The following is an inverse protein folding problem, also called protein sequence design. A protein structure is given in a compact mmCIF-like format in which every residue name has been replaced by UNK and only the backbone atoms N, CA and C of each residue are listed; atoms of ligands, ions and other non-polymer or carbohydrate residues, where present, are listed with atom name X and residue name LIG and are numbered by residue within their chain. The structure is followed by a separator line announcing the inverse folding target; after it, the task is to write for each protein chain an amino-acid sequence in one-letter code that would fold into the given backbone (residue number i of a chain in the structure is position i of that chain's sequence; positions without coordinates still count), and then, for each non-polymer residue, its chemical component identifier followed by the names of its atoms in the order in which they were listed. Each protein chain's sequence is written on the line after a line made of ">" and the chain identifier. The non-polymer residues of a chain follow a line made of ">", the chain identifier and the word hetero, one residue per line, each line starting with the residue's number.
data_IF_170423703404
#
_entry.id   IF_170423703404
#
_cell.length_a   1.000
_cell.length_b   1.000
_cell.length_c   1.000
_cell.angle_alpha   90.00
_cell.angle_beta   90.00
_cell.angle_gamma   90.00
#
_symmetry.space_group_name_H-M   'P 1'
#
loop_
_entity.id
_entity.type
_entity.pdbx_description
1 polymer ?
#
# COMPACT_ATOMS: atom_id res chain seq x y z
N UNK A 1 -6.33 22.64 -8.02
CA UNK A 1 -5.78 22.84 -9.07
C UNK A 1 -6.74 21.82 -9.53
N UNK A 2 -7.27 21.52 -10.93
CA UNK A 2 -8.27 20.81 -12.11
C UNK A 2 -7.88 20.10 -12.26
N UNK A 3 -8.51 18.08 -11.97
CA UNK A 3 -7.69 17.25 -12.49
C UNK A 3 -7.51 17.26 -14.10
N UNK A 4 -7.67 18.66 -14.82
CA UNK A 4 -7.22 18.57 -16.20
C UNK A 4 -5.44 18.94 -15.98
N UNK A 5 -5.29 20.01 -14.93
CA UNK A 5 -4.31 20.43 -15.07
C UNK A 5 -2.68 19.51 -14.50
N UNK A 6 -3.79 18.71 -13.67
CA UNK A 6 -2.62 17.85 -13.42
C UNK A 6 -2.38 16.66 -14.20
N UNK A 7 -3.35 16.25 -15.25
CA UNK A 7 -2.77 15.43 -16.37
C UNK A 7 -2.23 15.75 -17.53
N UNK A 8 -2.10 17.38 -17.77
CA UNK A 8 -0.92 17.86 -18.29
C UNK A 8 -0.15 18.14 -18.38
N UNK A 9 0.53 18.00 -16.30
CA UNK A 9 1.49 18.51 -16.27
C UNK A 9 2.14 17.14 -15.86
N UNK A 10 1.59 15.29 -16.07
CA UNK A 10 2.14 14.64 -16.17
C UNK A 10 2.15 13.97 -17.52
N UNK A 11 1.81 13.93 -18.45
CA UNK A 11 2.14 14.08 -20.19
C UNK A 11 3.26 14.70 -20.35
N UNK A 12 3.55 16.01 -20.13
CA UNK A 12 4.84 17.14 -19.91
C UNK A 12 5.79 16.30 -19.51
N UNK A 13 5.77 15.78 -18.49
CA UNK A 13 6.97 15.35 -17.30
C UNK A 13 7.21 13.52 -18.25
N UNK A 14 6.28 12.96 -18.83
CA UNK A 14 6.51 11.97 -19.88
C UNK A 14 7.51 12.08 -20.75
N UNK A 15 6.92 13.06 -21.56
CA UNK A 15 7.59 13.33 -22.51
C UNK A 15 9.18 14.06 -22.24
N UNK A 16 9.29 14.62 -21.21
CA UNK A 16 10.55 15.08 -20.47
C UNK A 16 11.73 13.63 -20.18
N UNK A 17 10.97 12.46 -19.51
CA UNK A 17 11.42 11.54 -18.95
C UNK A 17 12.27 10.63 -20.38
N UNK A 18 10.94 10.51 -21.41
CA UNK A 18 11.58 9.85 -22.56
C UNK A 18 12.67 10.80 -23.46
N UNK A 19 12.75 11.90 -23.58
CA UNK A 19 13.67 12.40 -24.21
C UNK A 19 15.16 13.05 -23.13
N UNK A 20 15.49 12.55 -21.90
CA UNK A 20 16.05 12.13 -21.35
C UNK A 20 16.89 10.76 -21.77
N UNK A 21 16.14 9.98 -21.32
CA UNK A 21 16.29 8.20 -21.52
C UNK A 21 16.97 8.39 -23.26
N UNK A 22 16.70 9.04 -24.41
CA UNK A 22 17.00 8.94 -25.81
C UNK A 22 18.36 9.61 -25.82
N UNK A 23 18.29 10.47 -24.81
CA UNK A 23 19.69 11.04 -24.35
C UNK A 23 20.96 10.43 -23.18
N UNK A 24 20.53 8.96 -23.32
CA UNK A 24 20.84 8.21 -22.02
C UNK A 24 21.35 8.54 -21.06
N UNK A 25 20.31 10.19 -20.35
CA UNK A 25 20.72 10.88 -19.00
C UNK A 25 19.80 9.73 -18.23
N UNK A 26 20.27 8.57 -17.56
CA UNK A 26 19.39 8.14 -16.57
C UNK A 26 18.58 8.53 -15.20
N UNK A 27 20.39 8.96 -14.98
CA UNK A 27 19.73 9.75 -13.75
C UNK A 27 18.78 11.06 -13.87
N UNK A 28 18.64 11.66 -14.85
CA UNK A 28 17.77 12.49 -14.56
C UNK A 28 16.38 11.78 -15.18
N UNK A 29 15.99 10.63 -16.14
CA UNK A 29 14.86 10.04 -16.34
C UNK A 29 14.37 9.15 -14.64
N UNK A 30 15.25 9.19 -14.19
CA UNK A 30 14.96 8.22 -12.38
C UNK A 30 13.91 9.30 -11.79
N UNK A 31 14.65 10.52 -11.93
CA UNK A 31 14.29 11.91 -10.80
C UNK A 31 12.92 12.48 -11.73
N UNK A 32 12.60 12.09 -12.78
CA UNK A 32 11.48 12.61 -13.20
C UNK A 32 10.37 11.24 -13.62
N UNK A 33 10.61 9.69 -13.60
CA UNK A 33 10.23 9.18 -12.78
C UNK A 33 9.71 9.16 -11.72
N UNK A 34 10.16 9.32 -10.68
CA UNK A 34 9.99 9.54 -9.46
C UNK A 34 9.10 10.97 -8.97
N UNK A 35 9.10 11.85 -9.59
CA UNK A 35 8.14 12.76 -9.48
C UNK A 35 6.96 12.74 -10.38
N UNK A 36 6.81 11.95 -11.08
CA UNK A 36 5.81 11.01 -12.45
C UNK A 36 4.85 10.69 -10.46
N UNK A 37 5.44 9.16 -10.15
CA UNK A 37 4.56 8.29 -9.44
C UNK A 37 4.39 9.23 -8.18
N UNK A 38 5.12 10.76 -7.72
CA UNK A 38 4.60 11.44 -6.46
C UNK A 38 3.44 12.29 -6.91
N UNK A 39 3.00 12.65 -8.18
CA UNK A 39 2.05 13.18 -9.02
C UNK A 39 0.52 12.36 -9.37
N UNK A 40 1.07 11.00 -9.02
CA UNK A 40 0.42 9.75 -9.68
C UNK A 40 -0.43 9.24 -8.11
N UNK A 41 0.23 9.93 -6.84
CA UNK A 41 0.00 9.11 -5.63
C UNK A 41 0.06 8.03 -5.42
N UNK A 42 1.35 7.75 -6.32
CA UNK A 42 1.82 6.27 -5.81
C UNK A 42 3.38 6.23 -5.14
N UNK A 43 3.74 7.19 -5.03
CA UNK A 43 5.10 8.06 -4.08
C UNK A 43 4.59 8.08 -3.04
N UNK A 44 4.45 6.84 -2.19
CA UNK A 44 4.30 6.35 -0.74
C UNK A 44 4.15 4.94 -0.17
N UNK A 45 4.13 4.13 -1.40
CA UNK A 45 4.40 2.83 -1.12
C UNK A 45 6.38 2.71 -0.73
N UNK A 46 7.04 3.37 0.21
CA UNK A 46 7.90 3.26 1.12
C UNK A 46 7.53 1.94 1.31
N UNK A 47 8.94 0.84 1.32
CA UNK A 47 9.17 -0.05 1.64
C UNK A 47 9.05 -0.43 3.03
N UNK A 48 7.77 0.14 3.52
CA UNK A 48 7.54 -0.07 5.12
C UNK A 48 7.48 -1.67 5.23
N UNK A 49 7.58 -2.21 6.27
CA UNK A 49 8.08 -3.49 6.93
C UNK A 49 6.80 -3.98 7.03
N UNK A 50 6.32 -4.64 6.61
CA UNK A 50 4.76 -5.24 6.33
C UNK A 50 4.78 -5.96 7.94
N UNK A 51 3.61 -5.68 8.24
CA UNK A 51 3.36 -5.73 9.80
C UNK A 51 3.69 -7.17 10.16
N UNK A 52 3.94 -7.25 11.05
CA UNK A 52 4.46 -8.43 11.81
C UNK A 52 3.03 -9.43 11.85
N UNK A 53 3.36 -10.23 10.57
CA UNK A 53 2.55 -11.82 10.35
C UNK A 53 1.79 -11.92 9.10
N UNK A 54 2.26 -10.76 8.28
CA UNK A 54 1.70 -11.13 6.63
C UNK A 54 3.12 -11.69 5.62
N UNK A 55 4.21 -11.96 6.55
CA UNK A 55 4.75 -12.68 5.42
C UNK A 55 4.92 -14.48 5.77
N UNK A 56 4.04 -14.75 6.55
CA UNK A 56 4.18 -16.29 7.08
C UNK A 56 3.17 -17.15 5.53
N UNK A 57 3.74 -18.33 5.64
CA UNK A 57 3.09 -19.03 4.41
C UNK A 57 1.85 -19.57 4.38
N UNK A 58 1.19 -19.39 3.88
CA UNK A 58 -0.60 -19.04 4.85
C UNK A 58 -1.30 -17.42 4.04
N UNK A 59 -0.53 -16.42 4.13
CA UNK A 59 -1.33 -15.17 4.32
C UNK A 59 -2.62 -15.09 3.17
N UNK A 60 -2.79 -16.10 2.11
CA UNK A 60 -3.65 -16.12 1.07
C UNK A 60 -4.71 -17.00 1.50
N UNK A 61 -4.97 -17.55 2.79
CA UNK A 61 -5.89 -18.28 3.29
C UNK A 61 -7.23 -17.07 2.84
N UNK A 62 -8.08 -17.23 2.39
CA UNK A 62 -9.39 -16.47 2.70
C UNK A 62 -10.10 -16.38 4.00
N UNK A 63 -10.29 -15.30 4.80
CA UNK A 63 -10.76 -15.29 6.27
C UNK A 63 -11.93 -15.72 5.99
N UNK A 64 -12.54 -16.71 6.61
CA UNK A 64 -13.34 -17.01 6.65
C UNK A 64 -14.63 -16.24 7.29
N UNK A 65 -15.32 -15.81 6.33
CA UNK A 65 -16.36 -15.05 6.86
C UNK A 65 -17.40 -15.64 7.51
N UNK A 66 -18.16 -15.09 8.12
CA UNK A 66 -19.38 -16.14 8.84
C UNK A 66 -20.64 -15.95 8.38
N UNK A 67 -21.49 -16.92 8.18
CA UNK A 67 -22.73 -16.44 7.45
C UNK A 67 -23.63 -15.42 8.51
N UNK A 68 -24.60 -15.02 7.30
CA UNK A 68 -25.49 -13.44 7.92
C UNK A 68 -26.16 -14.09 8.66
N UNK A 69 -26.19 -13.46 9.84
CA UNK A 69 -26.58 -13.62 10.82
C UNK A 69 -26.24 -14.18 12.23
N UNK A 70 -24.70 -15.18 11.63
CA UNK A 70 -24.04 -15.96 12.78
C UNK A 70 -23.78 -15.10 14.09
N UNK A 71 -24.51 -15.27 15.37
CA UNK A 71 -23.87 -14.71 16.12
C UNK A 71 -23.14 -15.62 17.51
N UNK A 72 -21.91 -14.97 17.52
CA UNK A 72 -21.34 -15.69 18.28
C UNK A 72 -21.20 -15.43 19.40
N UNK A 73 -21.35 -17.42 20.11
CA UNK A 73 -21.10 -17.77 21.42
C UNK A 73 -20.54 -17.04 22.49
N UNK A 74 -21.37 -16.85 23.49
CA UNK A 74 -20.46 -16.38 25.14
C UNK A 74 -19.50 -17.39 25.27
N UNK A 75 -18.21 -16.80 25.50
CA UNK A 75 -17.17 -18.00 26.09
C UNK A 75 -17.42 -18.05 27.50
N UNK A 76 -17.72 -19.21 27.79
CA UNK A 76 -17.51 -19.74 28.89
C UNK A 76 -17.24 -19.40 29.65
N UNK A 77 -17.19 -19.16 31.27
CA UNK A 77 -16.51 -18.64 32.55
C UNK A 77 -15.20 -19.67 32.53
N UNK A 78 -14.57 -18.95 33.29
CA UNK A 78 -13.26 -20.22 33.53
C UNK A 78 -13.16 -20.61 35.24
N UNK A 79 -13.53 -22.27 35.29
CA UNK A 79 -13.02 -22.49 36.49
C UNK A 79 -11.90 -21.72 37.29
N UNK A 80 -11.02 -21.32 37.02
CA UNK A 80 -10.01 -20.86 37.14
C UNK A 80 -10.51 -19.43 37.39
N UNK A 81 -10.29 -18.28 38.85
CA UNK A 81 -10.44 -17.24 38.86
C UNK A 81 -9.60 -16.44 37.93
N UNK A 82 -9.59 -14.94 37.10
CA UNK A 82 -8.39 -14.90 36.35
C UNK A 82 -7.44 -13.96 37.48
N UNK A 83 -6.75 -14.15 37.88
CA UNK A 83 -5.55 -13.94 38.30
C UNK A 83 -5.06 -12.52 37.29
N UNK A 84 -5.40 -11.13 37.48
CA UNK A 84 -4.72 -9.74 36.44
C UNK A 84 -3.22 -9.77 37.20
N UNK A 85 -2.98 -10.08 36.51
CA UNK A 85 -1.08 -10.09 36.41
C UNK A 85 -0.98 -8.09 36.38
N UNK A 86 -0.55 -8.11 37.61
CA UNK A 86 0.10 -7.18 37.84
C UNK A 86 0.83 -6.31 37.35
#
# INVERSE_FOLDING_TARGET
>A
MSSRSNHQRLLALEEEMEAAAAAFDFEKAAALRDEIARLKGEGEAIVGQAPPGQIGLGSNAPVRVPPKGWVKPKKPDFLSGRKRGK
#
